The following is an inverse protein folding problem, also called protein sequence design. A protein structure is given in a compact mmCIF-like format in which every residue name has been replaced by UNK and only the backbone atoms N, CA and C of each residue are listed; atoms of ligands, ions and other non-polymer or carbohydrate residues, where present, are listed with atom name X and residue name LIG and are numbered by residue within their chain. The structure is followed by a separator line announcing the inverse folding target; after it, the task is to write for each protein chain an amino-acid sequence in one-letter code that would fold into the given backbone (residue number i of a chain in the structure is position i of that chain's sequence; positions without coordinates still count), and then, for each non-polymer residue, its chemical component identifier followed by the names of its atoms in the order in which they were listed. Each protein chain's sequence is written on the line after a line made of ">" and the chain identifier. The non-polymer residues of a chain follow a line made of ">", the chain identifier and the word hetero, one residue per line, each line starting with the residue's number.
data_IF_237761151327
#
_entry.id   IF_237761151327
#
_cell.length_a   1.000
_cell.length_b   1.000
_cell.length_c   1.000
_cell.angle_alpha   90.00
_cell.angle_beta   90.00
_cell.angle_gamma   90.00
#
_symmetry.space_group_name_H-M   'P 1'
#
loop_
_entity.id
_entity.type
_entity.pdbx_description
1 polymer ?
#
# COMPACT_ATOMS: atom_id res chain seq x y z
N UNK A 1 42.35 16.87 1.92
CA UNK A 1 41.95 15.75 1.28
C UNK A 1 40.08 15.34 1.68
N UNK A 2 38.98 15.77 0.81
CA UNK A 2 37.80 15.32 1.41
C UNK A 2 37.56 14.57 -0.02
N UNK A 3 37.20 13.54 0.41
CA UNK A 3 36.65 12.33 -0.79
C UNK A 3 35.32 12.66 -0.86
N UNK A 4 35.15 13.75 -1.53
CA UNK A 4 33.40 13.96 -2.00
C UNK A 4 33.15 12.73 -3.35
N UNK A 5 33.49 11.77 -2.59
CA UNK A 5 32.66 10.39 -3.83
C UNK A 5 30.94 10.52 -3.53
N UNK A 6 30.13 12.02 -3.92
CA UNK A 6 28.70 11.88 -4.14
C UNK A 6 27.98 11.17 -4.65
N UNK A 7 28.11 9.63 -4.74
CA UNK A 7 27.67 8.53 -5.52
C UNK A 7 26.27 8.85 -5.55
N UNK A 8 25.56 9.81 -6.42
CA UNK A 8 23.81 9.21 -7.02
C UNK A 8 24.06 7.76 -7.72
N UNK A 9 23.66 7.38 -6.93
CA UNK A 9 23.00 5.74 -7.76
C UNK A 9 22.40 5.75 -8.88
N UNK A 10 23.08 5.83 -9.93
CA UNK A 10 22.99 6.17 -11.33
C UNK A 10 22.01 4.69 -11.84
N UNK A 11 21.66 3.76 -10.75
CA UNK A 11 20.99 2.66 -11.55
C UNK A 11 19.94 2.60 -10.59
N UNK A 12 18.95 3.41 -10.59
CA UNK A 12 17.76 3.94 -10.40
C UNK A 12 16.42 2.61 -10.94
N UNK A 13 16.84 1.73 -12.17
CA UNK A 13 16.29 1.06 -12.32
C UNK A 13 16.11 -0.48 -11.64
N UNK A 14 17.16 -0.58 -10.78
CA UNK A 14 17.57 -1.83 -10.17
C UNK A 14 16.94 -2.54 -8.79
N UNK A 15 16.14 -1.01 -8.44
CA UNK A 15 15.58 -1.15 -6.85
C UNK A 15 14.31 -2.03 -6.99
N UNK A 16 13.97 -3.25 -5.57
CA UNK A 16 13.46 -4.48 -5.61
C UNK A 16 12.70 -4.54 -4.43
N UNK A 17 11.37 -4.56 -3.95
CA UNK A 17 11.42 -4.70 -2.93
C UNK A 17 11.80 -5.07 -1.54
N UNK A 18 12.15 -5.19 -0.75
CA UNK A 18 13.10 -5.87 0.55
C UNK A 18 14.57 -5.09 0.54
N UNK A 19 14.65 -4.42 -0.89
CA UNK A 19 16.14 -4.22 -0.69
C UNK A 19 16.20 -2.95 -0.09
N UNK A 20 17.54 -2.31 0.61
CA UNK A 20 17.64 -1.18 1.60
C UNK A 20 18.51 -0.28 0.29
N UNK A 21 18.10 1.06 0.67
CA UNK A 21 18.34 2.24 0.52
C UNK A 21 19.55 3.26 1.47
N UNK A 22 20.16 4.28 0.90
CA UNK A 22 20.69 4.62 2.13
C UNK A 22 20.68 6.32 1.71
N UNK A 23 20.14 6.91 2.52
CA UNK A 23 19.57 8.15 2.45
C UNK A 23 19.45 9.00 3.85
N UNK A 24 20.39 10.08 3.68
CA UNK A 24 20.68 10.96 4.83
C UNK A 24 21.26 10.16 6.57
N UNK A 25 21.67 9.34 5.92
CA UNK A 25 22.94 8.75 6.57
C UNK A 25 22.17 7.29 7.57
N UNK A 26 20.67 7.49 7.06
CA UNK A 26 20.02 5.67 7.52
C UNK A 26 19.86 4.73 6.51
N UNK A 27 19.83 3.48 6.76
CA UNK A 27 19.52 2.90 5.72
C UNK A 27 18.02 2.24 6.17
N UNK A 28 17.31 2.34 4.88
CA UNK A 28 15.87 2.18 4.77
C UNK A 28 15.04 1.14 3.61
N UNK A 29 14.55 0.47 4.64
CA UNK A 29 14.29 -1.03 3.65
C UNK A 29 13.34 -0.31 2.77
N UNK A 30 12.97 -0.90 1.23
CA UNK A 30 12.40 -0.21 0.70
C UNK A 30 10.79 -1.24 0.55
N UNK A 31 9.89 -0.80 1.10
CA UNK A 31 8.33 -1.40 1.52
C UNK A 31 7.41 -1.66 -0.12
N UNK A 32 7.73 -0.36 -1.20
CA UNK A 32 7.47 -0.17 -2.67
C UNK A 32 8.54 0.28 -3.43
N UNK A 33 8.01 0.04 -5.04
CA UNK A 33 8.74 0.61 -5.79
C UNK A 33 7.74 1.77 -6.74
N UNK A 34 8.26 2.88 -7.02
CA UNK A 34 6.66 3.58 -7.82
C UNK A 34 7.94 3.84 -9.07
N UNK A 35 6.98 3.10 -10.35
CA UNK A 35 7.47 3.29 -11.50
C UNK A 35 6.81 4.65 -12.60
N UNK A 36 6.58 5.54 -13.22
CA UNK A 36 6.04 5.80 -14.45
C UNK A 36 6.58 5.87 -15.28
N UNK A 37 6.35 5.65 -16.22
CA UNK A 37 6.96 5.80 -18.24
C UNK A 37 7.85 4.95 -17.71
N UNK A 38 8.10 3.77 -16.75
CA UNK A 38 8.89 2.61 -16.84
C UNK A 38 10.23 2.49 -16.02
N UNK A 39 10.10 3.72 -15.46
CA UNK A 39 11.47 4.13 -14.75
C UNK A 39 10.89 4.86 -13.28
N UNK A 40 11.92 4.49 -12.39
CA UNK A 40 11.49 4.58 -11.10
C UNK A 40 11.48 5.78 -10.68
N UNK A 41 9.94 6.14 -10.01
CA UNK A 41 9.93 7.67 -9.68
C UNK A 41 9.99 8.15 -8.39
N UNK A 42 9.55 6.95 -7.64
CA UNK A 42 10.06 6.71 -6.20
C UNK A 42 10.14 5.70 -5.40
N UNK A 43 10.62 5.51 -4.32
CA UNK A 43 10.42 4.36 -3.44
C UNK A 43 9.66 4.70 -2.56
N UNK A 44 8.94 3.91 -1.93
CA UNK A 44 8.30 3.94 -0.36
C UNK A 44 9.33 3.17 0.96
N UNK A 45 8.98 3.88 1.97
CA UNK A 45 10.08 3.54 2.81
C UNK A 45 9.58 4.08 4.30
N UNK A 46 10.23 3.18 5.37
CA UNK A 46 9.56 3.76 6.61
C UNK A 46 9.76 5.60 6.67
N UNK A 47 9.19 6.18 7.40
CA UNK A 47 9.66 7.18 7.88
C UNK A 47 11.59 7.63 8.48
N UNK A 48 12.08 8.30 8.43
CA UNK A 48 13.25 8.74 9.12
C UNK A 48 13.07 8.68 11.16
N UNK A 49 14.11 8.00 11.06
CA UNK A 49 13.98 7.65 12.83
C UNK A 49 13.74 9.28 13.27
N UNK A 50 14.87 10.64 12.87
CA UNK A 50 14.84 11.36 13.34
C UNK A 50 13.37 12.28 13.37
N UNK A 51 12.83 12.39 12.60
CA UNK A 51 11.16 12.85 12.33
C UNK A 51 10.23 12.81 13.45
N UNK A 52 10.59 10.92 14.07
CA UNK A 52 9.90 10.67 14.63
C UNK A 52 8.32 10.55 13.99
N UNK A 53 7.96 9.88 12.83
CA UNK A 53 7.13 9.65 12.23
C UNK A 53 7.02 8.25 11.99
N UNK A 54 5.89 7.51 12.90
CA UNK A 54 6.10 6.09 12.24
C UNK A 54 4.86 5.72 10.80
N UNK A 55 5.30 6.40 9.75
CA UNK A 55 4.51 6.13 9.01
C UNK A 55 5.18 5.89 7.80
N UNK A 56 5.07 6.24 6.55
CA UNK A 56 5.95 5.58 5.67
C UNK A 56 6.36 7.04 4.72
N UNK A 57 7.44 7.18 3.86
CA UNK A 57 7.52 8.01 3.16
C UNK A 57 7.67 7.48 1.72
N UNK A 58 7.38 8.59 0.85
CA UNK A 58 8.14 8.73 -0.57
C UNK A 58 9.47 9.05 -0.62
N UNK A 59 10.78 8.26 -0.97
CA UNK A 59 11.80 8.96 -1.49
C UNK A 59 11.97 9.22 -2.76
N UNK A 60 12.68 10.00 -3.14
CA UNK A 60 12.91 9.87 -4.98
C UNK A 60 14.44 10.04 -4.93
N UNK A 61 14.61 9.46 -6.24
CA UNK A 61 16.02 8.86 -6.26
C UNK A 61 17.47 9.64 -6.32
N UNK A 62 16.81 10.83 -6.46
CA UNK A 62 17.55 11.77 -6.37
C UNK A 62 19.08 11.81 -4.56
N UNK A 63 17.26 11.39 -3.72
CA UNK A 63 17.96 11.44 -2.16
C UNK A 63 18.81 10.23 -2.21
N UNK A 64 18.74 9.32 -2.75
CA UNK A 64 19.72 7.69 -2.32
C UNK A 64 20.97 8.13 -2.81
N UNK A 65 22.01 7.78 -1.70
CA UNK A 65 22.61 7.74 -2.15
C UNK A 65 23.53 6.32 -2.07
N UNK A 66 23.03 5.12 -1.59
CA UNK A 66 23.49 4.17 -1.53
C UNK A 66 22.30 3.28 -1.98
N UNK A 67 23.08 1.69 -2.31
CA UNK A 67 21.65 0.77 -2.68
C UNK A 67 22.35 -0.66 -2.26
N UNK A 68 21.32 -1.75 -1.26
CA UNK A 68 21.60 -2.84 -1.18
C UNK A 68 20.55 -3.99 -1.84
N UNK A 69 20.80 -4.56 -2.34
CA UNK A 69 19.50 -5.76 -3.21
C UNK A 69 19.37 -6.53 -2.09
N UNK A 70 17.80 -7.14 -2.00
CA UNK A 70 17.43 -8.17 -1.20
C UNK A 70 18.01 -9.31 -1.77
N UNK A 71 17.67 -10.19 -0.57
CA UNK A 71 18.01 -11.55 -1.11
C UNK A 71 16.91 -12.02 -1.30
N UNK A 72 16.84 -13.18 -2.15
CA UNK A 72 15.99 -14.01 -2.63
C UNK A 72 14.93 -14.00 -1.67
N UNK A 73 15.29 -14.62 -0.18
CA UNK A 73 14.02 -14.04 1.34
C UNK A 73 13.26 -12.97 1.52
N UNK A 74 13.95 -11.97 1.67
CA UNK A 74 13.65 -11.08 1.54
C UNK A 74 12.91 -10.12 0.69
N UNK A 75 13.25 -10.39 -0.78
CA UNK A 75 12.45 -9.92 -1.66
C UNK A 75 10.97 -10.68 -1.88
N UNK A 76 10.94 -11.97 -2.11
CA UNK A 76 9.70 -12.70 -1.36
C UNK A 76 8.62 -12.25 -0.14
N UNK A 77 9.33 -11.97 1.17
CA UNK A 77 9.02 -11.62 2.17
C UNK A 77 8.30 -10.08 2.04
N UNK A 78 9.25 -9.70 1.40
CA UNK A 78 8.37 -8.00 0.97
C UNK A 78 7.28 -8.25 0.00
N UNK A 79 7.10 -8.82 -0.81
CA UNK A 79 5.80 -9.72 -1.89
C UNK A 79 5.04 -9.94 -1.21
N UNK A 80 5.27 -10.77 -0.12
CA UNK A 80 4.37 -11.48 0.68
C UNK A 80 3.67 -9.90 1.36
N UNK A 81 4.21 -9.02 2.43
CA UNK A 81 3.68 -8.21 2.87
C UNK A 81 3.24 -7.01 2.02
N UNK A 82 3.52 -6.78 1.32
CA UNK A 82 2.73 -5.84 0.14
C UNK A 82 1.47 -6.36 -0.50
N UNK A 83 1.14 -7.90 -0.45
CA UNK A 83 -0.25 -8.31 -0.86
C UNK A 83 -0.99 -7.70 0.06
N UNK A 84 -1.74 -6.99 -0.71
CA UNK A 84 -3.28 -6.17 0.21
C UNK A 84 -4.14 -6.87 0.51
N UNK A 85 -4.94 -7.05 1.44
CA UNK A 85 -5.93 -7.96 2.18
C UNK A 85 -6.95 -8.18 1.10
N UNK A 86 -7.71 -9.53 0.83
CA UNK A 86 -8.64 -10.11 0.18
C UNK A 86 -9.53 -8.64 0.26
N UNK A 87 -10.64 -8.10 -0.85
CA UNK A 87 -11.79 -7.56 -0.62
C UNK A 87 -13.12 -8.73 -1.16
N UNK A 88 -13.51 -8.57 0.64
CA UNK A 88 -14.84 -9.41 0.98
C UNK A 88 -16.00 -8.47 -0.43
N UNK A 89 -17.19 -9.36 0.01
CA UNK A 89 -18.25 -8.95 -0.44
C UNK A 89 -19.51 -10.11 -0.02
N UNK A 90 -20.28 -9.43 1.08
CA UNK A 90 -20.62 -10.13 2.02
C UNK A 90 -22.07 -9.33 2.23
N UNK A 91 -23.37 -10.03 2.50
CA UNK A 91 -24.34 -9.18 2.71
C UNK A 91 -24.06 -9.01 4.53
N UNK A 92 -24.75 -8.19 5.15
CA UNK A 92 -25.05 -7.32 6.39
C UNK A 92 -25.76 -6.68 6.75
N UNK A 93 -26.43 -6.47 8.00
CA UNK A 93 -27.58 -5.22 8.68
C UNK A 93 -26.82 -4.15 8.49
N UNK A 94 -27.89 -3.06 8.09
CA UNK A 94 -27.38 -1.77 7.52
C UNK A 94 -26.67 -1.71 6.53
N UNK A 95 -25.98 -2.32 5.61
CA UNK A 95 -25.69 -2.26 4.59
C UNK A 95 -26.13 -1.82 3.41
N UNK A 96 -25.74 -0.99 2.64
CA UNK A 96 -26.24 -0.72 1.49
C UNK A 96 -26.16 -1.48 0.27
N UNK A 97 -27.74 -2.35 -0.05
CA UNK A 97 -27.05 -3.21 -1.53
C UNK A 97 -27.06 -2.23 -3.00
N UNK A 98 -26.27 -2.54 -3.58
CA UNK A 98 -26.36 -2.27 -5.04
C UNK A 98 -26.03 -2.88 -6.06
N UNK A 99 -26.12 -2.42 -7.31
CA UNK A 99 -25.57 -3.16 -8.32
C UNK A 99 -23.87 -2.52 -8.82
N UNK A 100 -23.35 -3.81 -9.03
CA UNK A 100 -22.07 -3.14 -9.68
C UNK A 100 -22.33 -2.01 -10.74
N UNK A 101 -23.29 -1.88 -11.51
CA UNK A 101 -23.13 -0.59 -12.66
C UNK A 101 -23.29 0.98 -11.52
N UNK A 102 -24.54 0.49 -10.13
CA UNK A 102 -24.84 2.02 -9.77
C UNK A 102 -23.64 1.97 -8.68
N UNK A 103 -22.38 1.17 -8.38
CA UNK A 103 -21.60 1.22 -7.58
C UNK A 103 -20.64 2.10 -8.79
N UNK A 104 -20.51 1.92 -9.73
CA UNK A 104 -19.27 2.77 -11.00
C UNK A 104 -20.01 3.95 -10.72
N UNK A 105 -21.31 4.00 -11.26
CA UNK A 105 -22.05 5.30 -11.16
C UNK A 105 -21.85 6.68 -10.12
N UNK A 106 -21.43 5.77 -9.26
CA UNK A 106 -21.33 6.78 -7.31
C UNK A 106 -20.03 7.74 -7.62
N UNK A 107 -19.93 8.67 -7.39
CA UNK A 107 -18.76 9.64 -7.34
C UNK A 107 -17.54 9.02 -6.56
N UNK A 108 -16.48 9.24 -6.96
CA UNK A 108 -14.88 8.85 -6.49
C UNK A 108 -14.40 9.37 -5.29
N UNK A 109 -15.12 10.40 -4.59
CA UNK A 109 -14.87 11.08 -3.36
C UNK A 109 -15.90 10.06 -2.30
N UNK A 110 -17.55 9.87 -2.67
CA UNK A 110 -18.41 9.13 -2.04
C UNK A 110 -18.45 7.89 -1.67
N UNK A 111 -17.40 7.16 -2.26
CA UNK A 111 -17.31 5.82 -2.27
C UNK A 111 -15.69 4.95 -2.05
N UNK A 112 -15.11 4.18 -1.50
CA UNK A 112 -14.29 3.99 -0.85
C UNK A 112 -14.54 2.61 -0.53
N UNK A 113 -13.13 2.15 -0.40
CA UNK A 113 -12.69 0.78 0.32
C UNK A 113 -11.71 1.25 1.50
N UNK A 114 -12.22 0.42 2.38
CA UNK A 114 -11.72 0.38 3.52
C UNK A 114 -11.11 -1.12 4.21
N UNK A 115 -9.73 -0.62 4.75
CA UNK A 115 -9.70 -2.30 5.61
C UNK A 115 -9.86 -2.13 6.75
N UNK A 116 -10.08 -3.54 7.46
CA UNK A 116 -10.62 -3.97 8.83
C UNK A 116 -9.06 -4.92 9.20
N UNK A 117 -8.32 -4.29 10.50
CA UNK A 117 -7.11 -5.30 10.81
C UNK A 117 -7.45 -6.14 11.29
N UNK A 118 -6.40 -7.32 11.35
CA UNK A 118 -6.58 -8.71 11.80
C UNK A 118 -7.09 -8.72 13.00
N UNK A 119 -7.88 -9.95 13.46
CA UNK A 119 -8.28 -10.05 15.06
C UNK A 119 -8.57 -11.76 15.59
N UNK A 120 -8.57 -11.75 16.14
CA UNK A 120 -8.65 -13.00 16.82
C UNK A 120 -9.54 -14.36 15.93
N UNK A 121 -10.60 -13.57 15.65
CA UNK A 121 -11.65 -14.14 14.82
C UNK A 121 -11.79 -14.25 13.47
N UNK A 122 -11.07 -13.09 12.78
CA UNK A 122 -11.15 -12.88 11.34
C UNK A 122 -9.58 -12.80 11.23
N UNK A 123 -9.14 -12.81 9.75
CA UNK A 123 -7.72 -12.54 9.24
C UNK A 123 -8.44 -11.14 8.91
N UNK A 124 -7.03 -9.98 8.52
CA UNK A 124 -7.34 -8.74 7.77
C UNK A 124 -8.23 -8.87 6.73
N UNK A 125 -8.90 -7.62 6.30
CA UNK A 125 -9.72 -7.56 4.99
C UNK A 125 -10.31 -6.50 4.63
N UNK A 126 -10.57 -5.86 3.40
CA UNK A 126 -11.09 -5.00 2.79
C UNK A 126 -12.61 -4.73 2.39
N UNK A 127 -13.59 -3.57 2.31
CA UNK A 127 -14.70 -3.71 2.05
C UNK A 127 -14.87 -2.47 1.57
N UNK A 128 -16.03 -2.27 1.30
CA UNK A 128 -17.05 -1.31 0.00
C UNK A 128 -17.57 -0.51 1.29
N UNK A 129 -17.55 0.99 1.02
CA UNK A 129 -18.30 1.91 1.75
C UNK A 129 -18.93 3.04 0.92
N UNK A 130 -20.03 3.51 1.07
CA UNK A 130 -20.26 5.11 0.15
C UNK A 130 -20.57 5.63 1.46
N UNK A 131 -20.65 7.26 0.79
CA UNK A 131 -21.64 8.16 1.73
C UNK A 131 -23.23 7.76 1.31
N UNK A 132 -24.11 8.05 2.57
CA UNK A 132 -25.35 8.43 2.16
C UNK A 132 -25.80 9.63 1.39
N UNK A 133 -26.91 9.89 1.44
CA UNK A 133 -27.26 11.45 1.49
C UNK A 133 -27.63 12.33 2.81
N UNK A 134 -27.74 11.38 4.34
CA UNK A 134 -27.30 11.92 5.38
C UNK A 134 -25.66 11.99 6.00
N UNK A 135 -24.44 12.38 5.41
CA UNK A 135 -23.35 12.32 5.73
C UNK A 135 -22.82 11.47 5.98
N UNK A 136 -23.54 9.59 6.48
CA UNK A 136 -22.71 8.94 7.12
C UNK A 136 -22.56 7.86 5.61
N UNK A 137 -21.67 7.23 6.41
CA UNK A 137 -20.90 6.19 5.74
C UNK A 137 -21.51 5.16 6.25
N UNK A 138 -21.72 4.15 4.81
CA UNK A 138 -22.50 2.52 5.12
C UNK A 138 -21.56 1.90 4.61
N UNK A 139 -21.80 0.50 4.70
CA UNK A 139 -21.34 -0.73 4.69
C UNK A 139 -21.79 -1.15 3.37
N UNK A 140 -21.09 -1.52 2.24
CA UNK A 140 -21.65 -1.61 0.64
C UNK A 140 -21.81 -3.41 0.02
N UNK A 141 -22.90 -3.88 -0.03
CA UNK A 141 -22.79 -5.14 -0.76
C UNK A 141 -23.35 -5.18 -2.28
N UNK A 142 -22.48 -5.70 -3.20
CA UNK A 142 -22.75 -5.54 -4.16
C UNK A 142 -23.33 -6.73 -4.73
N UNK A 143 -24.96 -6.60 -5.29
CA UNK A 143 -25.65 -7.98 -5.53
C UNK A 143 -25.11 -8.52 -6.36
N UNK A 144 -24.75 -8.31 -7.27
CA UNK A 144 -24.89 -8.60 -8.76
C UNK A 144 -23.16 -9.25 -8.63
N UNK A 145 -22.46 -9.58 -7.81
CA UNK A 145 -20.93 -9.95 -7.39
C UNK A 145 -21.55 -10.96 -6.66
N UNK A 146 -20.49 -11.90 -6.88
CA UNK A 146 -20.02 -13.31 -5.85
C UNK A 146 -19.67 -12.98 -4.43
N UNK A 147 -20.88 -13.65 -3.94
CA UNK A 147 -20.11 -13.60 -2.34
C UNK A 147 -18.96 -14.29 -2.31
N UNK A 148 -18.26 -12.86 -1.19
CA UNK A 148 -17.02 -13.42 -0.49
C UNK A 148 -17.23 -13.31 0.87
N UNK A 149 -16.28 -14.19 1.64
CA UNK A 149 -16.79 -14.13 3.08
C UNK A 149 -15.36 -13.49 3.47
N UNK A 150 -15.52 -12.90 5.05
CA UNK A 150 -14.66 -12.83 6.02
C UNK A 150 -13.55 -13.95 5.95
N UNK A 151 -12.73 -13.34 5.45
CA UNK A 151 -11.51 -14.46 6.02
C UNK A 151 -11.59 -15.09 7.28
N UNK A 152 -11.27 -16.13 7.64
CA UNK A 152 -11.41 -16.81 8.76
C UNK A 152 -9.61 -16.84 9.04
N UNK A 153 -9.32 -17.07 10.52
CA UNK A 153 -8.12 -17.25 11.08
C UNK A 153 -7.91 -18.57 11.34
#
# INVERSE_FOLDING_TARGET
>A
MLNENGGVVTRTQEFEPGGQVLSRGEWLTILRVNRSKGEVSSVETPGYRFLGYSGTMKLTPDRITDYKAPTAEEASDAKKAAKRPPIVNYPGEGFREMTKAEWAKLPADYKGVRGAAETETHGAYRFRRCMTHGCTLVNVYITDMKTVEIPKK
#
